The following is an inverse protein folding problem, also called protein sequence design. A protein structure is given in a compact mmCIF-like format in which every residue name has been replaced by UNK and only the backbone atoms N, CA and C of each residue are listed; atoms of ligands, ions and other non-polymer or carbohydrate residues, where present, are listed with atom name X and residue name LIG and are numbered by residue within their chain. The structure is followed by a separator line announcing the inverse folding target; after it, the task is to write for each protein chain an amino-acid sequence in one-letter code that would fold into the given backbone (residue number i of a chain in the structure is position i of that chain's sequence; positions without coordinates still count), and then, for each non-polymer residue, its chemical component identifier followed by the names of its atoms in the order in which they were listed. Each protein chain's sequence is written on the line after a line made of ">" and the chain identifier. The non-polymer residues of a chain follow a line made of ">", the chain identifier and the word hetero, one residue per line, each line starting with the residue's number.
data_IF_509963374285
#
_entry.id   IF_509963374285
#
_cell.length_a   1.000
_cell.length_b   1.000
_cell.length_c   1.000
_cell.angle_alpha   90.00
_cell.angle_beta   90.00
_cell.angle_gamma   90.00
#
_symmetry.space_group_name_H-M   'P 1'
#
loop_
_entity.id
_entity.type
_entity.pdbx_description
1 polymer ?
#
# COMPACT_ATOMS: atom_id res chain seq x y z
N UNK A 1 11.31 -10.50 -11.20
CA UNK A 1 11.43 -9.25 -11.03
C UNK A 1 12.03 -8.83 -9.52
N UNK A 2 13.01 -7.52 -9.43
CA UNK A 2 12.99 -7.48 -8.10
C UNK A 2 12.56 -6.06 -7.40
N UNK A 3 12.55 -5.78 -6.39
CA UNK A 3 11.84 -4.53 -5.91
C UNK A 3 12.42 -2.99 -6.78
N UNK A 4 13.75 -3.07 -6.89
CA UNK A 4 14.00 -2.03 -7.40
C UNK A 4 13.74 -1.73 -8.97
N UNK A 5 13.48 -3.33 -9.56
CA UNK A 5 13.06 -2.41 -11.22
C UNK A 5 11.60 -2.50 -10.77
N UNK A 6 10.81 -3.37 -9.91
CA UNK A 6 9.39 -2.95 -10.03
C UNK A 6 8.99 -1.36 -9.39
N UNK A 7 10.44 -0.49 -8.61
CA UNK A 7 10.41 1.14 -8.47
C UNK A 7 10.42 1.55 -9.19
N UNK A 8 11.38 1.06 -10.00
CA UNK A 8 11.59 1.77 -11.73
C UNK A 8 10.33 1.80 -12.52
N UNK A 9 9.48 0.64 -12.37
CA UNK A 9 8.39 0.97 -13.44
C UNK A 9 6.99 1.68 -12.73
N UNK A 10 6.80 1.79 -11.59
CA UNK A 10 5.99 2.11 -10.66
C UNK A 10 6.58 4.30 -10.98
N UNK A 11 7.87 4.02 -10.94
CA UNK A 11 8.07 5.60 -11.00
C UNK A 11 7.76 6.34 -12.77
N UNK A 12 7.99 5.17 -13.73
CA UNK A 12 7.27 5.72 -14.79
C UNK A 12 5.92 5.77 -15.55
N UNK A 13 5.04 5.49 -14.11
CA UNK A 13 3.45 6.05 -14.15
C UNK A 13 3.58 6.74 -13.15
N UNK A 14 4.02 7.22 -12.10
CA UNK A 14 4.02 8.94 -11.52
C UNK A 14 3.87 8.40 -9.86
N UNK A 15 4.34 6.59 -9.83
CA UNK A 15 4.02 5.91 -8.13
C UNK A 15 5.05 6.00 -7.74
N UNK A 16 5.17 5.87 -6.49
CA UNK A 16 6.56 6.03 -5.78
C UNK A 16 6.53 4.94 -4.87
N UNK A 17 7.62 3.54 -5.19
CA UNK A 17 7.77 2.70 -4.13
C UNK A 17 8.44 3.35 -2.92
N UNK A 18 7.59 3.39 -1.81
CA UNK A 18 7.93 3.59 -0.07
C UNK A 18 8.98 2.27 0.30
N UNK A 19 10.16 2.57 1.19
CA UNK A 19 10.49 1.45 2.30
C UNK A 19 9.52 0.95 2.96
N UNK A 20 9.93 -0.43 3.27
CA UNK A 20 9.06 -1.46 3.91
C UNK A 20 8.55 -2.34 3.01
N UNK A 21 8.14 -1.96 1.23
CA UNK A 21 7.86 -2.91 0.55
C UNK A 21 8.92 -3.97 0.45
N UNK A 22 8.11 -5.74 0.45
CA UNK A 22 9.15 -6.73 0.28
C UNK A 22 7.98 -7.46 -1.15
N UNK A 23 8.98 -8.03 -1.26
CA UNK A 23 8.58 -9.53 -2.43
C UNK A 23 8.37 -10.30 -2.49
N UNK A 24 8.67 -10.98 -0.96
CA UNK A 24 7.84 -12.24 -0.66
C UNK A 24 8.27 -11.85 0.95
N UNK A 25 6.72 -12.47 1.42
CA UNK A 25 5.28 -12.10 0.68
C UNK A 25 5.25 -11.13 -0.11
N UNK A 26 4.70 -11.05 -1.09
CA UNK A 26 4.08 -9.40 -1.55
C UNK A 26 3.81 -8.73 -0.75
N UNK A 27 4.32 -7.78 -0.17
CA UNK A 27 3.77 -6.09 0.16
C UNK A 27 4.28 -5.20 0.12
N UNK A 28 3.22 -4.20 -0.66
CA UNK A 28 3.99 -3.11 -1.33
C UNK A 28 2.98 -1.82 -0.82
N UNK A 29 4.46 -0.75 -0.27
CA UNK A 29 3.62 0.26 -0.15
C UNK A 29 4.26 1.57 -1.22
N UNK A 30 2.76 1.73 -1.58
CA UNK A 30 3.47 2.85 -2.71
C UNK A 30 2.41 4.61 -2.51
N UNK A 31 2.76 4.96 -2.49
CA UNK A 31 2.50 6.64 -2.77
C UNK A 31 1.87 6.75 -4.46
N UNK A 32 0.60 7.31 -3.93
CA UNK A 32 0.20 7.73 -5.30
C UNK A 32 0.76 9.43 -5.96
N UNK A 33 -0.10 9.95 -6.62
CA UNK A 33 0.36 11.08 -7.39
C UNK A 33 -0.70 12.51 -6.19
N UNK A 34 -1.57 11.84 -5.85
CA UNK A 34 -2.38 12.66 -4.95
C UNK A 34 -1.32 12.52 -3.28
N UNK A 35 -0.67 11.89 -3.03
CA UNK A 35 -0.27 11.50 -2.15
C UNK A 35 -1.20 10.11 -1.01
N UNK A 36 -1.52 9.64 -1.59
CA UNK A 36 -2.31 8.60 -1.53
C UNK A 36 -1.37 7.70 -1.11
N UNK A 37 -1.84 6.73 0.10
CA UNK A 37 -0.80 5.61 0.47
C UNK A 37 -1.38 4.49 -0.12
N UNK A 38 -1.43 3.58 -0.83
CA UNK A 38 -1.70 2.30 -1.58
C UNK A 38 -1.32 1.20 -0.56
N UNK A 39 -1.52 0.28 -0.15
CA UNK A 39 -0.84 -0.92 1.03
C UNK A 39 -1.42 -2.09 -0.36
N UNK A 40 -0.35 -2.71 -0.93
CA UNK A 40 -0.99 -3.66 -1.38
C UNK A 40 -0.50 -5.12 -0.77
N UNK A 41 -0.82 -6.65 -0.24
CA UNK A 41 -0.67 -7.61 0.36
C UNK A 41 -1.10 -8.75 -0.89
N UNK A 42 -0.49 -9.75 -0.88
CA UNK A 42 -0.28 -11.12 -1.29
C UNK A 42 -0.85 -11.75 0.03
N UNK A 43 -1.77 -12.21 0.62
CA UNK A 43 -1.41 -13.37 1.75
C UNK A 43 -2.15 -14.35 1.82
N UNK A 44 -2.56 -15.64 1.93
CA UNK A 44 -2.76 -16.74 2.11
C UNK A 44 -3.61 -16.93 0.65
N UNK A 45 -5.40 -17.01 0.48
CA UNK A 45 -5.43 -17.01 -1.26
C UNK A 45 -6.25 -15.77 -1.43
N UNK A 46 -5.76 -14.56 -0.27
CA UNK A 46 -6.37 -13.15 -0.75
C UNK A 46 -5.26 -12.27 -1.57
N UNK A 47 -5.79 -11.55 -2.30
CA UNK A 47 -4.76 -9.87 -2.94
C UNK A 47 -5.44 -8.72 -2.36
N UNK A 48 -5.04 -8.05 -1.53
CA UNK A 48 -6.22 -6.78 -0.95
C UNK A 48 -4.65 -5.73 -1.21
N UNK A 49 -5.62 -4.58 -1.81
CA UNK A 49 -5.38 -2.77 -1.51
C UNK A 49 -6.49 -2.14 -0.86
N UNK A 50 -5.50 -1.58 -0.19
CA UNK A 50 -5.63 -0.98 1.01
C UNK A 50 -5.52 0.89 0.49
N UNK A 51 -6.40 1.95 0.97
CA UNK A 51 -6.06 2.70 0.52
C UNK A 51 -5.41 3.92 1.83
N UNK A 52 -5.18 4.35 1.70
CA UNK A 52 -4.97 5.25 3.51
C UNK A 52 -4.88 7.23 2.95
N UNK A 53 -4.63 7.78 4.00
CA UNK A 53 -4.58 9.26 3.73
C UNK A 53 -2.54 9.20 3.73
N UNK A 54 -2.56 10.26 3.49
CA UNK A 54 -0.92 10.85 3.40
C UNK A 54 -0.40 10.47 4.91
N UNK A 55 -1.51 11.13 5.62
CA UNK A 55 -1.11 11.17 7.30
C UNK A 55 -1.38 9.74 8.09
N UNK A 56 -1.17 8.87 7.48
CA UNK A 56 -1.05 7.45 7.80
C UNK A 56 -0.05 6.98 7.97
N UNK A 57 0.66 7.73 7.12
CA UNK A 57 2.37 7.29 6.85
C UNK A 57 3.20 7.73 8.05
N UNK A 58 3.96 7.00 9.12
CA UNK A 58 4.90 7.56 9.98
C UNK A 58 6.11 7.07 9.79
N UNK A 59 6.95 7.81 10.04
CA UNK A 59 8.82 7.63 9.94
C UNK A 59 9.22 7.15 11.16
N UNK A 60 9.69 6.50 11.27
CA UNK A 60 10.87 6.02 12.66
C UNK A 60 11.82 6.49 12.17
N UNK A 61 13.19 6.65 12.46
CA UNK A 61 14.57 7.06 12.47
C UNK A 61 15.11 6.46 13.54
N UNK A 62 15.68 5.07 13.38
CA UNK A 62 16.47 4.27 14.39
C UNK A 62 17.70 4.84 14.77
N UNK A 63 18.00 5.46 16.30
CA UNK A 63 19.29 6.18 16.25
C UNK A 63 20.06 4.96 16.41
N UNK A 64 21.16 5.24 15.45
CA UNK A 64 22.58 3.82 15.44
C UNK A 64 23.45 4.24 16.45
N UNK A 65 23.72 3.00 17.28
CA UNK A 65 24.03 2.05 18.68
C UNK A 65 25.00 2.70 19.57
N UNK A 66 26.21 3.75 18.49
CA UNK A 66 27.21 4.40 19.12
C UNK A 66 26.78 5.89 19.47
N UNK A 67 26.39 6.24 21.01
CA UNK A 67 25.82 7.30 21.66
C UNK A 67 27.33 8.00 21.95
N UNK A 68 28.60 7.87 21.16
CA UNK A 68 30.03 8.18 21.66
C UNK A 68 30.13 9.90 20.69
N UNK A 69 29.49 10.42 19.89
CA UNK A 69 29.77 11.65 19.56
C UNK A 69 30.69 11.99 18.13
N UNK A 70 31.66 10.70 18.29
CA UNK A 70 32.76 10.35 17.39
C UNK A 70 32.48 10.17 16.25
N UNK A 71 31.78 9.15 16.19
CA UNK A 71 31.47 8.16 14.70
C UNK A 71 29.75 8.99 15.13
N UNK A 72 30.30 10.31 13.62
CA UNK A 72 28.89 10.42 13.12
C UNK A 72 28.10 9.25 12.10
N UNK A 73 26.98 8.40 12.54
CA UNK A 73 26.73 7.50 11.84
C UNK A 73 25.93 8.38 11.15
N UNK A 74 26.06 7.86 9.72
CA UNK A 74 24.86 8.94 8.67
C UNK A 74 23.21 8.28 8.85
N UNK A 75 22.34 8.78 9.59
CA UNK A 75 21.11 8.39 10.17
C UNK A 75 20.81 7.49 9.61
N UNK A 76 20.33 6.71 10.73
CA UNK A 76 19.93 5.15 10.47
C UNK A 76 19.04 5.00 9.77
N UNK A 77 18.26 4.18 9.36
CA UNK A 77 17.66 3.78 7.50
C UNK A 77 16.28 4.14 8.39
N UNK A 78 15.90 5.33 7.31
CA UNK A 78 14.40 5.88 7.52
C UNK A 78 13.60 4.75 7.44
N UNK A 79 12.59 4.16 8.22
CA UNK A 79 11.77 3.33 7.97
C UNK A 79 10.54 3.60 8.28
N UNK A 80 9.49 3.61 7.02
CA UNK A 80 8.11 3.75 6.68
C UNK A 80 7.39 2.82 6.97
N UNK A 81 6.04 3.52 7.69
CA UNK A 81 5.28 2.06 8.66
C UNK A 81 4.08 2.79 7.95
N UNK A 82 2.80 2.21 7.92
CA UNK A 82 1.46 2.56 8.70
C UNK A 82 1.34 2.69 9.82
N UNK A 83 0.88 3.53 10.25
CA UNK A 83 0.35 4.42 11.66
C UNK A 83 -0.34 3.02 11.99
N UNK A 84 -0.24 2.50 13.48
CA UNK A 84 -1.19 1.16 14.29
C UNK A 84 -2.64 1.98 14.37
N UNK A 85 -2.94 2.91 14.30
CA UNK A 85 -4.23 3.31 14.09
C UNK A 85 -5.29 4.29 12.69
N UNK A 86 -3.85 3.80 11.53
CA UNK A 86 -4.52 4.12 10.13
C UNK A 86 -5.74 3.23 10.05
N UNK A 87 -6.85 4.00 9.86
CA UNK A 87 -8.23 3.26 8.85
C UNK A 87 -7.66 3.41 7.38
N UNK A 88 -8.14 2.63 6.81
CA UNK A 88 -8.57 2.30 5.39
C UNK A 88 -9.75 3.14 4.91
N UNK A 89 -8.86 4.15 3.65
CA UNK A 89 -10.12 4.87 3.00
C UNK A 89 -11.27 3.95 2.03
N UNK A 90 -10.18 3.46 1.50
CA UNK A 90 -10.41 2.50 0.32
C UNK A 90 -10.31 0.95 0.75
N UNK A 91 -10.94 -0.26 0.18
CA UNK A 91 -10.67 -1.66 0.56
C UNK A 91 -11.31 -2.06 -1.14
N UNK A 92 -10.62 -2.97 -1.56
CA UNK A 92 -10.48 -3.68 -2.48
C UNK A 92 -9.94 -5.17 -2.76
N UNK A 93 -10.54 -6.03 -2.78
CA UNK A 93 -10.32 -7.70 -2.79
C UNK A 93 -10.45 -8.24 -3.54
N UNK A 94 -9.33 -9.40 -4.44
CA UNK A 94 -9.28 -10.21 -4.78
C UNK A 94 -9.24 -11.76 -4.15
N UNK A 95 -10.62 -12.02 -4.34
CA UNK A 95 -11.08 -13.24 -3.41
C UNK A 95 -10.20 -14.94 -4.37
N UNK A 96 -8.49 -15.09 -4.20
CA UNK A 96 -8.32 -16.40 -5.27
C UNK A 96 -8.79 -17.62 -5.19
N UNK A 97 -9.87 -18.00 -4.14
CA UNK A 97 -10.53 -19.23 -4.18
C UNK A 97 -11.75 -19.16 -4.72
N UNK A 98 -12.64 -18.18 -4.91
CA UNK A 98 -13.07 -17.80 -6.14
C UNK A 98 -12.51 -17.44 -7.55
N UNK A 99 -12.15 -16.93 -7.69
CA UNK A 99 -11.68 -16.66 -8.97
C UNK A 99 -10.12 -17.32 -9.35
N UNK A 100 -9.55 -18.14 -8.40
CA UNK A 100 -8.39 -19.20 -8.86
C UNK A 100 -8.34 -20.52 -8.68
N UNK A 101 -9.27 -20.75 -7.27
CA UNK A 101 -9.96 -21.74 -6.63
C UNK A 101 -8.48 -22.38 -5.68
N UNK A 102 -8.08 -21.50 -5.12
CA UNK A 102 -6.77 -21.07 -4.15
C UNK A 102 -7.46 -21.83 -3.05
N UNK A 103 -6.81 -22.77 -1.86
CA UNK A 103 -7.36 -22.84 -1.05
C UNK A 103 -6.40 -23.12 0.31
N UNK A 104 -5.27 -22.11 0.09
CA UNK A 104 -4.52 -22.24 1.23
C UNK A 104 -3.75 -20.75 1.45
N UNK A 105 -2.33 -20.85 0.63
CA UNK A 105 -1.84 -19.61 1.05
C UNK A 105 -0.99 -19.55 -0.54
N UNK A 106 -1.49 -19.86 -1.36
CA UNK A 106 -0.87 -19.73 -3.31
C UNK A 106 -0.70 -18.50 -3.25
N UNK A 107 -1.58 -17.47 -2.78
CA UNK A 107 -1.35 -15.49 -2.84
C UNK A 107 -0.08 -15.30 -2.58
N UNK A 108 -0.04 -16.12 -1.17
CA UNK A 108 1.53 -15.92 -0.24
C UNK A 108 2.93 -16.69 -1.31
N UNK A 109 2.54 -17.10 -1.53
CA UNK A 109 3.58 -17.79 -2.51
C UNK A 109 4.03 -16.95 -4.23
N UNK A 110 2.57 -16.12 -4.31
CA UNK A 110 3.47 -15.33 -5.66
C UNK A 110 4.35 -14.62 -5.87
N UNK A 111 5.27 -14.91 -6.47
CA UNK A 111 6.55 -13.72 -6.88
C UNK A 111 5.98 -12.69 -7.40
N UNK A 112 7.17 -11.26 -7.12
CA UNK A 112 6.49 -10.17 -7.46
C UNK A 112 5.80 -9.81 -9.09
N UNK A 113 6.49 -10.30 -9.48
CA UNK A 113 6.07 -10.79 -11.29
C UNK A 113 4.83 -10.76 -11.27
N UNK A 114 4.64 -12.15 -10.87
CA UNK A 114 2.35 -12.53 -10.69
C UNK A 114 1.88 -11.70 -10.25
N UNK A 115 2.21 -10.91 -9.26
CA UNK A 115 1.47 -10.35 -8.25
C UNK A 115 1.58 -8.81 -9.16
N UNK A 116 1.86 -8.31 -9.58
CA UNK A 116 2.56 -7.21 -10.00
C UNK A 116 1.29 -6.75 -11.21
N UNK A 117 0.29 -7.72 -12.30
CA UNK A 117 -0.72 -7.01 -12.65
C UNK A 117 -1.99 -7.23 -11.77
N UNK A 118 -2.17 -8.02 -10.89
CA UNK A 118 -3.10 -7.82 -10.10
C UNK A 118 -2.87 -6.44 -8.99
N UNK A 119 -2.14 -5.68 -8.57
CA UNK A 119 -2.00 -4.86 -7.98
C UNK A 119 -2.24 -3.83 -9.02
N UNK A 120 -2.43 -3.42 -9.98
CA UNK A 120 -2.01 -2.40 -11.27
C UNK A 120 -3.92 -2.83 -11.63
N UNK A 121 -4.63 -3.79 -11.98
CA UNK A 121 -5.78 -3.71 -11.82
C UNK A 121 -6.46 -3.33 -10.20
N UNK A 122 -6.34 -3.86 -9.09
CA UNK A 122 -6.54 -3.25 -7.98
C UNK A 122 -6.92 -1.47 -8.16
N UNK A 123 -5.16 -1.23 -8.32
CA UNK A 123 -4.98 0.11 -8.54
C UNK A 123 -6.55 1.42 -9.22
N UNK A 124 -6.76 0.37 -10.30
CA UNK A 124 -7.42 0.96 -11.84
C UNK A 124 -8.76 1.03 -11.51
N UNK A 125 -9.20 0.11 -10.73
CA UNK A 125 -10.94 -0.43 -10.58
C UNK A 125 -11.55 0.74 -9.80
N UNK A 126 -10.57 1.59 -9.20
CA UNK A 126 -11.24 3.14 -8.41
C UNK A 126 -11.36 3.88 -8.96
N UNK A 127 -10.69 4.19 -10.16
CA UNK A 127 -10.55 5.15 -11.23
C UNK A 127 -11.77 5.31 -11.75
N UNK A 128 -12.28 4.53 -11.94
CA UNK A 128 -13.85 4.68 -12.59
C UNK A 128 -15.40 4.55 -11.49
N UNK A 129 -15.09 4.61 -10.45
CA UNK A 129 -16.10 4.54 -9.03
C UNK A 129 -16.83 6.22 -9.44
N UNK A 130 -17.97 6.40 -9.80
CA UNK A 130 -18.78 7.63 -9.61
C UNK A 130 -18.79 7.96 -8.47
N UNK A 131 -18.11 9.08 -8.24
CA UNK A 131 -18.29 9.81 -6.94
C UNK A 131 -19.89 9.75 -6.28
N UNK A 132 -20.21 8.81 -5.22
CA UNK A 132 -21.51 8.96 -5.03
C UNK A 132 -21.71 10.33 -4.16
N UNK A 133 -22.20 10.95 -4.47
CA UNK A 133 -22.41 12.21 -4.17
C UNK A 133 -23.38 11.68 -3.20
N UNK A 134 -22.90 12.58 -1.26
CA UNK A 134 -23.51 12.68 -0.82
C UNK A 134 -24.95 13.32 -1.03
N UNK A 135 -26.09 12.48 -0.49
CA UNK A 135 -27.73 13.49 -0.46
C UNK A 135 -27.29 14.25 0.29
N UNK A 136 -27.10 15.19 0.07
CA UNK A 136 -27.63 16.89 0.72
C UNK A 136 -28.34 16.68 1.73
N UNK A 137 -28.48 16.50 2.94
CA UNK A 137 -29.02 16.64 4.18
C UNK A 137 -29.29 17.43 4.58
N UNK A 138 -30.80 17.72 3.67
CA UNK A 138 -31.32 19.30 3.83
C UNK A 138 -31.94 19.13 5.38
N UNK A 139 -31.95 19.57 6.32
CA UNK A 139 -32.73 20.29 7.42
C UNK A 139 -33.26 20.73 6.98
N UNK A 140 -34.81 20.21 7.11
CA UNK A 140 -36.14 21.44 7.57
C UNK A 140 -36.18 21.64 9.06
N UNK A 141 -36.19 22.71 8.81
CA UNK A 141 -36.51 23.57 10.71
C UNK A 141 -37.66 23.17 10.30
N UNK A 142 -38.66 22.66 11.60
CA UNK A 142 -40.15 22.89 12.38
C UNK A 142 -39.65 24.38 13.36
N UNK A 143 -41.16 24.81 12.38
CA UNK A 143 -41.47 26.31 12.83
C UNK A 143 -42.31 26.24 14.59
#
# INVERSE_FOLDING_TARGET
>A
MNLSVFGDLLASRGLRLLPGSHAVPVELLVQLPDATIARFTARGTTLRLRRYAATALTSIVIAPECGCGDHHPHLGPNRVTLSAYASPLTEDVIDGELLFGWTGHEAGLLPLVDAAPHFFTLLSATTEAPATQHPDRTLVGVA
#
